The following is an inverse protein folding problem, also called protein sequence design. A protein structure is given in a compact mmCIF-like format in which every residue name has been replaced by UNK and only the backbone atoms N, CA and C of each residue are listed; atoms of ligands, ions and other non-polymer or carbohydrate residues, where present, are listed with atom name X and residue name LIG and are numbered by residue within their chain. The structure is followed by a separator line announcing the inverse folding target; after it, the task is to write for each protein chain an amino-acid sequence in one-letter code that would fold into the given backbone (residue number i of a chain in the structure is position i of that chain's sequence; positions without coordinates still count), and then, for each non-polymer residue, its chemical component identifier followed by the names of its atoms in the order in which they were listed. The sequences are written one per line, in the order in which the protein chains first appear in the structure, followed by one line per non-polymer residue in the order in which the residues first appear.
data_IF_608565361971
#
_entry.id   IF_608565361971
#
_cell.length_a   1.000
_cell.length_b   1.000
_cell.length_c   1.000
_cell.angle_alpha   90.00
_cell.angle_beta   90.00
_cell.angle_gamma   90.00
#
_symmetry.space_group_name_H-M   'P 1'
#
loop_
_entity.id
_entity.type
_entity.pdbx_description
1 polymer ?
#
# COMPACT_ATOMS: atom_id res chain seq x y z
N UNK A 1 1.31 6.28 -13.81
CA UNK A 1 1.39 6.24 -12.07
C UNK A 1 0.27 6.24 -11.52
N UNK A 2 -0.74 4.59 -11.61
CA UNK A 2 -1.68 4.69 -11.18
C UNK A 2 -1.65 3.38 -10.28
N UNK A 3 -1.06 3.03 -10.11
CA UNK A 3 -1.76 2.26 -9.17
C UNK A 3 -2.03 3.18 -7.92
N UNK A 4 -3.35 2.53 -7.61
CA UNK A 4 -4.22 2.96 -6.72
C UNK A 4 -3.83 3.78 -5.23
N UNK A 5 -2.35 4.35 -5.44
CA UNK A 5 -1.82 5.78 -5.06
C UNK A 5 -2.80 6.85 -5.05
N UNK A 6 -3.75 6.91 -5.63
CA UNK A 6 -4.78 8.21 -5.45
C UNK A 6 -5.34 8.39 -4.02
N UNK A 7 -4.73 6.96 -3.18
CA UNK A 7 -5.27 7.70 -2.19
C UNK A 7 -4.15 8.40 -1.46
N UNK A 8 -2.98 8.65 -1.79
CA UNK A 8 -2.76 10.04 -1.27
C UNK A 8 -2.83 11.29 -1.68
N UNK A 9 -3.58 11.70 -2.31
CA UNK A 9 -4.13 12.48 -3.11
C UNK A 9 -5.22 13.25 -1.80
N UNK A 10 -4.87 13.90 -1.13
CA UNK A 10 -5.66 14.55 0.34
C UNK A 10 -7.06 13.93 0.28
N UNK A 11 -7.68 14.25 -0.78
CA UNK A 11 -9.51 14.63 -0.48
C UNK A 11 -9.43 13.06 -0.75
N UNK A 12 -9.48 12.14 -1.76
CA UNK A 12 -9.67 10.89 -2.07
C UNK A 12 -9.58 10.09 -0.94
N UNK A 13 -8.01 10.32 -0.22
CA UNK A 13 -7.92 9.44 1.27
C UNK A 13 -8.86 9.19 2.08
N UNK A 14 -9.08 10.88 2.51
CA UNK A 14 -10.28 10.47 3.69
C UNK A 14 -11.63 10.30 3.59
N UNK A 15 -12.10 10.67 1.89
CA UNK A 15 -13.11 9.87 1.86
C UNK A 15 -13.22 8.29 1.82
N UNK A 16 -11.93 7.70 2.12
CA UNK A 16 -12.22 6.08 2.25
C UNK A 16 -11.42 5.52 3.61
N UNK A 17 -11.04 6.83 4.38
CA UNK A 17 -10.56 6.64 5.69
C UNK A 17 -11.80 6.11 6.62
N UNK A 18 -13.06 6.22 6.16
CA UNK A 18 -14.32 6.10 6.76
C UNK A 18 -14.98 4.71 6.63
N UNK A 19 -14.23 4.15 5.43
CA UNK A 19 -14.50 2.76 4.92
C UNK A 19 -14.17 1.83 5.64
N UNK A 20 -14.53 1.14 6.72
CA UNK A 20 -14.53 0.09 7.96
C UNK A 20 -14.97 -1.15 7.22
N UNK A 21 -15.56 -1.28 6.00
CA UNK A 21 -16.51 -2.25 5.77
C UNK A 21 -16.21 -2.32 4.17
N UNK A 22 -15.69 -4.00 4.17
CA UNK A 22 -15.10 -4.21 3.20
C UNK A 22 -16.53 -4.48 1.72
N UNK A 23 -17.54 -4.62 2.09
CA UNK A 23 -18.90 -3.71 1.03
C UNK A 23 -18.37 -2.83 0.35
N UNK A 24 -18.37 -1.80 1.29
CA UNK A 24 -18.49 -0.79 1.14
C UNK A 24 -17.06 -0.11 0.31
N UNK A 25 -15.86 -1.01 0.41
CA UNK A 25 -14.61 -0.80 -0.43
C UNK A 25 -14.73 -1.33 -1.99
N UNK A 26 -15.59 -2.40 -2.03
CA UNK A 26 -15.69 -3.43 -3.27
C UNK A 26 -16.75 -2.47 -4.02
N UNK A 27 -17.92 -2.11 -3.20
CA UNK A 27 -18.75 -1.21 -3.96
C UNK A 27 -18.05 0.32 -4.57
N UNK A 28 -17.19 0.78 -4.10
CA UNK A 28 -16.98 2.28 -4.20
C UNK A 28 -15.58 1.86 -5.44
N UNK A 29 -15.04 1.05 -5.40
CA UNK A 29 -14.39 0.01 -6.70
C UNK A 29 -14.85 0.09 -7.38
N UNK A 30 -15.98 -0.67 -7.77
CA UNK A 30 -16.94 -1.36 -8.89
C UNK A 30 -17.46 0.08 -9.28
N UNK A 31 -18.00 0.56 -8.65
CA UNK A 31 -18.71 2.16 -9.44
C UNK A 31 -18.35 3.10 -9.37
N UNK A 32 -16.70 3.57 -9.14
CA UNK A 32 -16.23 4.66 -9.21
C UNK A 32 -14.44 4.62 -9.63
N UNK A 33 -13.78 3.95 -8.48
CA UNK A 33 -12.22 3.45 -8.54
C UNK A 33 -12.22 2.92 -10.21
N UNK A 34 -12.13 1.44 -10.40
CA UNK A 34 -11.85 0.95 -11.38
C UNK A 34 -11.87 1.35 -12.82
N UNK A 35 -12.23 2.57 -12.86
CA UNK A 35 -12.56 2.80 -14.35
C UNK A 35 -11.44 3.95 -14.72
N UNK A 36 -10.44 4.48 -13.74
CA UNK A 36 -9.19 5.20 -13.23
C UNK A 36 -8.27 4.43 -13.36
N UNK A 37 -8.60 3.86 -12.34
CA UNK A 37 -7.51 3.06 -11.93
C UNK A 37 -7.99 1.48 -11.71
N UNK A 38 -7.48 0.39 -12.42
CA UNK A 38 -7.80 -0.75 -12.11
C UNK A 38 -7.14 -1.21 -11.05
N UNK A 39 -6.15 -0.97 -10.01
CA UNK A 39 -5.24 -1.04 -9.88
C UNK A 39 -5.14 -0.38 -8.26
N UNK A 40 -5.99 -0.98 -7.09
CA UNK A 40 -7.09 0.04 -6.14
C UNK A 40 -6.31 -0.59 -4.93
N UNK A 41 -5.32 0.04 -3.79
CA UNK A 41 -4.70 -0.25 -2.69
C UNK A 41 -5.60 0.61 -1.53
N UNK A 42 -6.03 0.10 -0.78
CA UNK A 42 -6.98 0.50 0.29
C UNK A 42 -6.05 0.33 1.75
N UNK A 43 -5.64 1.30 2.62
CA UNK A 43 -5.54 1.18 3.60
C UNK A 43 -6.65 1.45 5.15
N UNK A 44 -6.86 0.33 6.03
CA UNK A 44 -7.97 0.66 7.23
C UNK A 44 -6.99 0.79 8.22
N UNK A 45 -6.08 1.76 8.55
CA UNK A 45 -5.13 2.03 9.70
C UNK A 45 -4.27 0.77 9.93
N UNK A 46 -4.03 0.27 11.43
CA UNK A 46 -3.43 -1.08 11.69
C UNK A 46 -4.21 -2.29 11.49
N UNK A 47 -5.72 -2.38 10.86
CA UNK A 47 -6.31 -3.63 10.78
C UNK A 47 -6.09 -4.28 9.71
N UNK A 48 -5.82 -3.63 7.96
CA UNK A 48 -5.69 -4.49 7.06
C UNK A 48 -5.67 -3.69 5.87
N UNK A 49 -4.64 -3.73 5.23
CA UNK A 49 -4.60 -3.56 3.47
C UNK A 49 -5.67 -4.51 2.95
N UNK A 50 -6.50 -3.29 1.60
CA UNK A 50 -7.70 -4.03 0.51
C UNK A 50 -6.94 -3.99 -0.80
N UNK A 51 -6.36 -4.93 -0.99
CA UNK A 51 -6.09 -4.65 -2.66
C UNK A 51 -7.23 -5.19 -3.96
N UNK A 52 -7.42 -4.54 -5.08
CA UNK A 52 -8.50 -4.68 -6.06
C UNK A 52 -8.08 -4.33 -7.14
N UNK A 53 -7.97 -5.54 -7.85
CA UNK A 53 -7.53 -4.79 -9.47
C UNK A 53 -8.65 -5.90 -10.09
N UNK A 54 -8.29 -5.74 -11.48
CA UNK A 54 -9.65 -6.23 -12.93
C UNK A 54 -9.80 -8.01 -12.41
N UNK A 55 -8.55 -8.59 -11.56
CA UNK A 55 -9.03 -10.00 -11.57
C UNK A 55 -8.08 -10.30 -10.24
N UNK A 56 -8.18 -9.78 -9.21
CA UNK A 56 -7.73 -9.87 -7.73
C UNK A 56 -8.24 -9.02 -6.66
N UNK A 57 -9.00 -9.79 -5.90
CA UNK A 57 -9.37 -9.07 -4.33
C UNK A 57 -9.08 -9.76 -3.26
N UNK A 58 -8.31 -9.18 -2.51
CA UNK A 58 -7.50 -9.75 -1.99
C UNK A 58 -7.20 -9.16 -0.19
N UNK A 59 -6.93 -9.54 0.95
CA UNK A 59 -6.89 -8.63 2.04
C UNK A 59 -5.86 -9.13 3.07
N UNK A 60 -5.07 -7.90 3.15
CA UNK A 60 -3.99 -8.02 3.73
C UNK A 60 -3.71 -7.93 5.01
N UNK A 61 -4.29 -8.89 6.31
CA UNK A 61 -4.06 -8.75 7.54
C UNK A 61 -2.97 -7.58 8.31
N UNK A 62 -2.83 -7.06 8.65
CA UNK A 62 -1.51 -6.13 9.46
C UNK A 62 -0.93 -6.59 10.81
N UNK A 63 0.63 -7.01 11.04
CA UNK A 63 0.38 -7.55 11.80
C UNK A 63 1.09 -7.00 12.82
N UNK A 64 0.30 -7.48 14.47
CA UNK A 64 0.23 -6.53 16.03
C UNK A 64 1.29 -5.67 15.93
N UNK A 65 1.88 -4.38 15.51
CA UNK A 65 2.65 -3.80 16.49
C UNK A 65 2.61 -2.85 17.23
N UNK A 66 3.12 -3.10 18.60
CA UNK A 66 3.53 -1.91 19.45
C UNK A 66 4.25 -0.50 18.99
N UNK A 67 3.52 -0.18 18.23
CA UNK A 67 3.95 1.48 18.03
C UNK A 67 4.12 2.54 18.68
N UNK A 68 5.33 2.66 18.57
CA UNK A 68 5.91 4.40 19.32
C UNK A 68 4.77 5.34 18.67
N UNK A 69 4.94 5.63 17.64
CA UNK A 69 3.78 6.51 16.53
C UNK A 69 3.56 5.87 15.26
N UNK A 70 2.58 6.26 14.72
CA UNK A 70 1.53 6.38 13.53
C UNK A 70 1.64 7.20 12.52
N UNK A 71 2.56 8.45 12.93
CA UNK A 71 3.21 9.22 11.83
C UNK A 71 3.51 9.13 10.94
N UNK A 72 3.37 9.52 9.73
CA UNK A 72 4.30 8.57 8.67
C UNK A 72 4.12 7.20 8.20
N UNK A 73 3.28 6.57 9.03
CA UNK A 73 2.73 5.50 8.43
C UNK A 73 2.59 5.07 7.18
N UNK A 74 1.39 5.69 6.41
CA UNK A 74 0.72 5.71 5.26
C UNK A 74 1.94 6.23 4.10
N UNK A 75 2.29 7.40 4.84
CA UNK A 75 3.87 8.12 3.34
C UNK A 75 4.21 6.84 3.30
N UNK A 76 5.24 6.28 4.21
CA UNK A 76 6.21 5.32 4.52
C UNK A 76 6.08 3.79 3.76
N UNK A 77 4.51 3.83 3.78
CA UNK A 77 3.73 2.13 3.10
C UNK A 77 3.28 2.72 1.64
N UNK A 78 3.56 3.76 1.18
CA UNK A 78 3.30 4.19 -0.45
C UNK A 78 4.66 4.18 -0.49
N UNK A 79 5.87 4.88 -0.27
CA UNK A 79 7.56 4.77 0.04
C UNK A 79 7.75 2.94 -0.32
N UNK A 80 7.34 2.39 0.55
CA UNK A 80 7.54 0.50 0.25
C UNK A 80 7.11 0.28 -0.76
N UNK A 81 5.63 0.28 -1.14
CA UNK A 81 4.78 0.16 -2.27
C UNK A 81 5.69 0.72 -3.47
N UNK A 82 6.04 1.52 -4.09
CA UNK A 82 7.31 2.14 -4.93
C UNK A 82 8.73 1.55 -5.05
N UNK A 83 9.32 1.12 -4.33
CA UNK A 83 10.36 0.50 -4.19
C UNK A 83 10.18 -1.66 -4.07
N UNK A 84 9.29 -1.79 -3.86
CA UNK A 84 8.64 -3.23 -4.00
C UNK A 84 8.29 -3.28 -5.88
N UNK A 85 7.74 -2.09 -6.61
CA UNK A 85 7.63 -2.01 -7.61
C UNK A 85 8.85 -2.31 -8.57
N UNK A 86 9.99 -1.19 -8.08
CA UNK A 86 11.07 -1.08 -8.86
C UNK A 86 11.80 -2.94 -8.32
N UNK A 87 12.07 -2.61 -7.30
CA UNK A 87 12.45 -4.54 -6.63
C UNK A 87 12.31 -5.37 -7.70
N UNK A 88 10.70 -5.75 -8.04
CA UNK A 88 10.20 -6.65 -8.79
C UNK A 88 10.09 -6.28 -10.16
N UNK A 89 10.91 -5.30 -10.80
CA UNK A 89 11.03 -4.71 -12.31
C UNK A 89 9.48 -4.62 -12.87
N UNK A 90 8.73 -4.15 -12.03
CA UNK A 90 7.43 -3.65 -12.40
C UNK A 90 6.94 -2.55 -13.26
N UNK A 91 7.13 -2.76 -14.12
CA UNK A 91 6.89 -1.35 -15.64
C UNK A 91 5.30 -0.73 -15.57
N UNK A 92 5.12 0.12 -15.99
CA UNK A 92 4.14 1.09 -16.09
C UNK A 92 3.04 -0.01 -17.51
N UNK A 93 3.61 -0.64 -18.28
CA UNK A 93 3.02 -1.54 -19.56
C UNK A 93 2.11 -2.80 -18.37
N UNK A 94 3.47 -3.09 -16.97
CA UNK A 94 2.87 -4.62 -16.81
C UNK A 94 1.69 -4.40 -15.82
N UNK A 95 1.42 -2.99 -15.15
CA UNK A 95 0.35 -2.69 -13.80
C UNK A 95 -0.84 -3.73 -14.49
N UNK A 96 -1.35 -3.87 -15.46
CA UNK A 96 -2.66 -4.77 -15.67
C UNK A 96 -2.74 -6.08 -15.49
N UNK A 97 -1.24 -6.52 -15.51
CA UNK A 97 -1.06 -7.60 -15.82
C UNK A 97 -0.37 -8.64 -14.19
N UNK A 98 0.10 -7.71 -13.09
CA UNK A 98 0.64 -8.15 -11.57
C UNK A 98 -0.29 -9.36 -11.66
N UNK A 99 0.63 -10.65 -11.30
CA UNK A 99 0.34 -11.79 -10.89
C UNK A 99 -0.10 -11.11 -9.28
N UNK A 100 -1.10 -11.91 -8.32
CA UNK A 100 -1.20 -12.42 -7.00
C UNK A 100 -0.18 -12.41 -6.34
N UNK A 101 0.69 -13.11 -6.65
CA UNK A 101 2.39 -13.41 -5.52
C UNK A 101 3.22 -12.27 -5.86
N UNK A 102 3.26 -11.68 -6.87
CA UNK A 102 4.09 -10.26 -6.81
C UNK A 102 3.32 -8.74 -5.80
N UNK A 103 1.94 -9.12 -6.27
CA UNK A 103 1.10 -8.27 -5.27
C UNK A 103 1.90 -8.45 -3.69
N UNK A 104 1.64 -9.73 -3.52
CA UNK A 104 1.97 -10.23 -1.78
C UNK A 104 3.08 -9.60 -1.80
N UNK A 105 3.99 -9.46 -2.29
CA UNK A 105 5.69 -9.26 -2.13
C UNK A 105 5.48 -7.82 -2.30
N UNK A 106 5.05 -6.99 -3.22
CA UNK A 106 5.10 -5.66 -3.26
C UNK A 106 4.30 -4.89 -1.86
N UNK A 107 3.35 -5.69 -1.63
CA UNK A 107 2.44 -5.10 -0.21
C UNK A 107 3.94 -5.70 1.34
N UNK A 108 3.99 -6.60 0.90
CA UNK A 108 5.00 -7.12 1.99
C UNK A 108 6.47 -5.74 2.11
N UNK A 109 6.70 -5.26 1.27
CA UNK A 109 7.25 -4.10 1.36
C UNK A 109 7.08 -2.77 1.60
N UNK A 110 5.77 -2.84 1.56
CA UNK A 110 5.09 -1.30 2.46
C UNK A 110 4.94 -1.29 3.73
N UNK A 111 3.89 -2.74 3.96
CA UNK A 111 4.12 -2.98 5.48
C UNK A 111 5.32 -3.00 6.26
N UNK A 112 6.00 -3.54 5.93
CA UNK A 112 7.87 -3.36 6.67
C UNK A 112 8.04 -2.01 6.57
N UNK A 113 7.91 -1.28 5.63
CA UNK A 113 8.36 0.17 5.88
C UNK A 113 7.54 0.88 6.43
N UNK A 114 6.48 1.07 7.00
CA UNK A 114 5.33 1.48 7.69
C UNK A 114 5.54 0.72 8.75
N UNK A 115 6.15 -0.05 9.06
CA UNK A 115 6.35 -0.85 10.08
C UNK A 115 7.34 -0.63 10.95
N UNK A 116 8.39 -0.33 10.42
CA UNK A 116 9.72 0.35 11.03
C UNK A 116 9.83 1.98 11.34
N UNK A 117 8.93 2.70 10.38
CA UNK A 117 8.44 3.83 11.04
C UNK A 117 7.91 4.44 11.82
N UNK A 118 6.68 3.18 12.82
CA UNK A 118 5.96 3.50 13.81
C UNK A 118 6.90 3.05 14.92
N UNK A 119 7.99 2.35 14.76
CA UNK A 119 9.01 1.82 16.03
C UNK A 119 10.15 3.12 16.77
N UNK A 120 9.43 4.14 16.04
CA UNK A 120 10.37 5.59 16.57
C UNK A 120 9.48 6.28 16.24
N UNK A 121 10.05 8.09 16.28
CA UNK A 121 9.42 9.36 16.43
C UNK A 121 9.22 9.85 15.19
N UNK A 122 10.45 9.16 14.02
CA UNK A 122 10.92 9.94 13.12
C UNK A 122 9.75 9.19 11.76
N UNK A 123 9.82 10.48 11.40
CA UNK A 123 8.60 10.28 10.02
C UNK A 123 9.51 9.56 8.59
N UNK A 124 10.32 8.93 8.97
CA UNK A 124 11.32 8.47 8.07
C UNK A 124 11.93 6.66 8.46
N UNK A 125 11.90 5.69 7.61
CA UNK A 125 11.98 4.62 7.65
C UNK A 125 13.87 4.56 8.14
N UNK A 126 14.69 3.93 8.92
CA UNK A 126 15.63 4.23 10.12
C UNK A 126 16.84 3.52 9.28
N UNK A 127 17.83 3.96 9.34
CA UNK A 127 19.19 4.28 9.02
C UNK A 127 19.71 2.51 8.88
N UNK A 128 19.32 1.82 9.46
CA UNK A 128 19.49 0.19 10.10
C UNK A 128 18.47 -0.44 8.83
N UNK A 129 17.46 -0.11 8.86
CA UNK A 129 16.42 -0.76 8.06
C UNK A 129 16.48 -0.53 6.62
N UNK A 130 17.19 0.96 6.57
CA UNK A 130 17.60 1.06 4.89
C UNK A 130 18.62 0.44 4.66
N UNK A 131 19.69 0.35 5.09
CA UNK A 131 21.47 -0.59 4.78
C UNK A 131 20.80 -2.18 4.66
N UNK A 132 19.30 -2.66 4.74
CA UNK A 132 19.23 -4.18 4.67
C UNK A 132 18.58 -4.24 3.29
N UNK A 133 18.01 -3.02 2.80
CA UNK A 133 17.59 -3.00 1.39
C UNK A 133 18.42 -3.32 0.42
N UNK A 134 18.17 -3.94 -0.46
CA UNK A 134 18.95 -4.23 -1.95
C UNK A 134 18.26 -3.42 -2.64
N UNK A 135 19.58 -2.82 -3.15
CA UNK A 135 19.47 -1.30 -4.52
C UNK A 135 18.08 -1.87 -5.27
N UNK A 136 17.96 -0.84 -5.69
CA UNK A 136 16.92 -0.87 -6.93
C UNK A 136 17.58 0.05 -8.19
N UNK A 137 17.56 -0.65 -9.35
CA UNK A 137 18.09 -0.14 -10.66
C UNK A 137 16.90 0.49 -10.84
#
# INVERSE_FOLDING_TARGET
ILIGLVGSEMCIRDSFFYMYNQREVDKVYKDKIRFYCPNFLCTAGAKEISLRTNSITKEYPIPPLEAVSTIGAGDNFNAGIIYGLLKYDVRYCDLGQISEDTWDKIIRCGIEFAADVCRSFNNSISPEFAKQLPPVN
#
